data_IF_108191988784
#
_entry.id   IF_108191988784
#
_cell.length_a   1.000
_cell.length_b   1.000
_cell.length_c   1.000
_cell.angle_alpha   90.00
_cell.angle_beta   90.00
_cell.angle_gamma   90.00
#
_symmetry.space_group_name_H-M   'P 1'
#
loop_
_entity.id
_entity.type
_entity.pdbx_description
1 polymer ?
#
# COMPACT_ATOMS: atom_id res chain seq x y z
N UNK A 1 -16.56 0.59 21.15
CA UNK A 1 -15.42 0.90 20.45
C UNK A 1 -15.14 -1.05 19.82
N UNK A 2 -15.99 -1.68 20.63
CA UNK A 2 -15.93 -3.56 19.41
C UNK A 2 -17.27 -3.54 18.58
N UNK A 3 -18.14 -2.24 18.24
CA UNK A 3 -19.31 -2.94 17.91
C UNK A 3 -19.35 -2.79 15.76
N UNK A 4 -17.88 -1.82 15.17
CA UNK A 4 -17.63 -1.37 13.96
C UNK A 4 -16.74 -2.46 13.07
N UNK A 5 -16.37 -3.16 14.25
CA UNK A 5 -15.08 -4.07 13.84
C UNK A 5 -15.35 -5.06 13.48
N UNK A 6 -16.86 -5.76 13.79
CA UNK A 6 -18.13 -6.87 13.95
C UNK A 6 -18.67 -6.66 11.69
N UNK A 7 -18.39 -5.53 11.65
CA UNK A 7 -19.08 -5.19 10.15
C UNK A 7 -17.86 -4.90 9.16
N UNK A 8 -16.46 -4.87 9.85
CA UNK A 8 -15.48 -4.62 8.45
C UNK A 8 -14.65 -6.33 8.06
N UNK A 9 -14.20 -6.18 6.99
CA UNK A 9 -13.91 -8.18 6.82
C UNK A 9 -12.78 -8.03 7.76
N UNK A 10 -12.40 -8.84 8.23
CA UNK A 10 -10.95 -9.14 8.76
C UNK A 10 -10.05 -9.37 7.43
N UNK A 11 -8.63 -9.13 7.69
CA UNK A 11 -7.92 -9.30 6.65
C UNK A 11 -6.83 -9.78 7.12
N UNK A 12 -6.13 -10.15 6.33
CA UNK A 12 -4.79 -11.49 6.27
C UNK A 12 -3.40 -10.50 6.63
N UNK A 13 -3.40 -9.45 7.73
CA UNK A 13 -2.72 -9.28 8.63
C UNK A 13 -2.48 -9.67 9.71
N UNK A 14 -1.36 -8.78 10.28
CA UNK A 14 -1.87 -8.93 12.29
C UNK A 14 -2.64 -7.95 12.36
N UNK A 15 -3.37 -8.45 14.38
CA UNK A 15 -3.59 -7.09 14.44
C UNK A 15 -3.18 -5.92 14.61
N UNK A 16 -3.28 -4.79 14.65
CA UNK A 16 -2.80 -3.49 14.89
C UNK A 16 -3.76 -2.44 15.68
N UNK A 17 -3.38 -1.73 16.07
CA UNK A 17 -3.89 -1.01 17.13
C UNK A 17 -4.61 0.42 16.37
N UNK A 18 -5.38 0.85 15.87
CA UNK A 18 -6.47 1.74 15.10
C UNK A 18 -6.97 2.99 16.30
N UNK A 19 -6.88 4.25 15.73
CA UNK A 19 -7.33 5.39 16.62
C UNK A 19 -9.10 5.71 15.46
N UNK A 20 -9.93 5.47 15.99
CA UNK A 20 -11.05 6.11 15.30
C UNK A 20 -12.31 6.56 16.16
N UNK A 21 -12.90 7.40 15.40
CA UNK A 21 -14.23 7.96 15.53
C UNK A 21 -15.37 8.26 14.49
N UNK A 22 -16.53 7.67 15.62
CA UNK A 22 -17.76 8.26 14.96
C UNK A 22 -18.27 10.06 14.81
N UNK A 23 -18.16 10.84 13.42
CA UNK A 23 -18.62 11.55 13.47
C UNK A 23 -19.56 11.69 12.18
N UNK A 24 -20.47 12.40 12.26
CA UNK A 24 -21.68 12.93 11.03
C UNK A 24 -22.09 11.55 10.03
N UNK A 25 -22.55 10.65 11.37
CA UNK A 25 -22.98 9.11 10.76
C UNK A 25 -21.96 8.29 9.87
N UNK A 26 -20.49 8.84 9.87
CA UNK A 26 -19.68 8.03 9.37
C UNK A 26 -18.64 7.44 10.47
N UNK A 27 -17.96 6.54 10.21
CA UNK A 27 -16.11 6.42 10.70
C UNK A 27 -15.66 6.67 10.11
N UNK A 28 -14.96 7.71 10.99
CA UNK A 28 -13.11 7.56 10.85
C UNK A 28 -11.82 6.89 10.83
N UNK A 29 -10.70 6.83 10.43
CA UNK A 29 -10.17 6.20 11.09
C UNK A 29 -8.43 7.02 10.64
N UNK A 30 -7.75 7.17 11.65
CA UNK A 30 -6.37 8.32 11.97
C UNK A 30 -5.48 7.44 11.22
N UNK A 31 -4.97 8.22 10.05
CA UNK A 31 -3.78 8.23 8.80
C UNK A 31 -2.31 8.35 9.86
N UNK A 32 -1.72 7.30 10.00
CA UNK A 32 -0.38 7.78 10.94
C UNK A 32 0.56 8.65 10.11
N UNK A 33 0.38 8.80 8.70
CA UNK A 33 1.17 9.20 7.42
C UNK A 33 0.87 10.22 7.22
N UNK A 34 -0.76 10.70 7.02
CA UNK A 34 -0.69 11.72 6.46
C UNK A 34 -1.36 12.75 7.85
N UNK A 35 -1.44 12.22 9.23
CA UNK A 35 -1.67 13.12 10.62
C UNK A 35 -2.76 13.48 10.25
N UNK A 36 -3.98 12.55 9.88
CA UNK A 36 -5.34 13.34 10.21
C UNK A 36 -6.73 12.20 9.92
N UNK A 37 -7.67 12.51 10.45
CA UNK A 37 -8.53 11.17 10.38
C UNK A 37 -9.06 11.37 9.06
N UNK A 38 -9.65 10.31 8.52
CA UNK A 38 -9.51 10.36 6.83
C UNK A 38 -11.18 9.14 7.31
N UNK A 39 -12.21 9.27 5.75
CA UNK A 39 -13.44 8.56 5.79
C UNK A 39 -13.11 6.91 6.26
N UNK A 40 -13.29 6.06 6.84
CA UNK A 40 -12.87 4.32 6.68
C UNK A 40 -13.79 4.03 5.63
N UNK A 41 -13.00 3.67 4.71
CA UNK A 41 -13.68 2.77 3.61
C UNK A 41 -13.32 1.72 3.75
N UNK A 42 -14.09 0.41 2.74
CA UNK A 42 -13.45 -0.58 2.37
C UNK A 42 -11.88 -0.77 2.31
N UNK A 43 -11.50 0.37 1.10
CA UNK A 43 -10.19 0.04 0.72
C UNK A 43 -9.19 0.99 1.43
N UNK A 44 -10.14 2.41 2.47
CA UNK A 44 -9.01 2.90 3.26
C UNK A 44 -8.57 2.23 4.45
N UNK A 45 -9.42 0.78 4.48
CA UNK A 45 -9.58 0.06 5.65
C UNK A 45 -8.17 -0.82 5.70
N UNK A 46 -8.02 -1.26 4.09
CA UNK A 46 -6.93 -2.26 3.90
C UNK A 46 -5.46 -0.82 3.64
N UNK A 47 -5.67 0.05 3.08
CA UNK A 47 -4.46 1.25 3.30
C UNK A 47 -3.81 1.36 4.72
N UNK A 48 -4.89 1.58 5.28
CA UNK A 48 -4.21 1.80 6.90
C UNK A 48 -3.31 0.20 7.67
N UNK A 49 -3.75 -0.76 7.58
CA UNK A 49 -3.58 -2.22 7.42
C UNK A 49 -2.07 -2.04 6.87
N UNK A 50 -1.79 -1.65 5.31
CA UNK A 50 -0.42 -1.65 4.69
C UNK A 50 0.50 -0.67 5.13
N UNK A 51 -0.03 0.70 5.57
CA UNK A 51 0.91 1.75 6.40
C UNK A 51 1.32 0.91 7.75
N UNK A 52 0.48 -0.01 8.25
CA UNK A 52 0.97 -0.64 9.85
C UNK A 52 2.07 -1.32 9.45
N UNK A 53 1.66 -2.58 8.83
CA UNK A 53 2.58 -3.52 8.39
C UNK A 53 3.90 -2.77 7.72
N UNK A 54 4.28 -2.31 6.70
CA UNK A 54 5.22 -1.15 6.26
C UNK A 54 5.95 -0.86 7.41
N UNK A 55 5.46 -0.53 8.07
CA UNK A 55 6.02 0.12 9.14
C UNK A 55 6.88 -0.57 10.89
N UNK A 56 5.71 -1.47 11.21
CA UNK A 56 5.85 -2.11 12.30
C UNK A 56 6.58 -3.64 12.29
N UNK A 57 6.18 -4.03 10.78
CA UNK A 57 6.77 -5.47 10.26
C UNK A 57 8.06 -5.57 9.36
N UNK A 58 7.97 -4.78 8.72
CA UNK A 58 8.71 -4.30 7.83
C UNK A 58 9.71 -3.17 8.02
N UNK A 59 9.77 -2.24 8.85
CA UNK A 59 11.02 -1.27 9.25
C UNK A 59 10.90 -0.05 8.09
N UNK A 60 10.08 0.30 7.79
CA UNK A 60 9.96 1.32 6.74
C UNK A 60 9.88 2.09 7.72
N UNK A 61 11.28 3.63 7.30
CA UNK A 61 10.96 4.65 7.91
C UNK A 61 9.56 5.65 7.65
N UNK A 62 8.73 6.26 8.14
CA UNK A 62 7.27 7.37 8.14
C UNK A 62 7.76 8.39 7.37
N UNK A 63 8.96 8.87 7.51
CA UNK A 63 9.38 9.97 6.49
C UNK A 63 9.61 9.55 5.03
N UNK A 64 9.76 8.42 4.69
CA UNK A 64 10.04 7.94 3.29
C UNK A 64 8.92 7.16 2.95
N UNK A 65 7.42 7.51 4.04
CA UNK A 65 6.34 6.79 3.12
C UNK A 65 5.19 8.17 2.80
N UNK A 66 4.83 7.96 1.50
CA UNK A 66 4.07 8.93 1.18
C UNK A 66 2.40 8.32 0.82
N UNK A 67 1.25 8.35 1.23
CA UNK A 67 0.18 7.99 0.64
C UNK A 67 -0.64 9.21 -0.07
N UNK A 68 -1.02 8.49 -1.09
CA UNK A 68 -2.44 9.11 -2.06
C UNK A 68 -1.36 10.39 -2.72
N UNK A 69 -0.09 9.24 -3.45
CA UNK A 69 1.01 10.66 -4.06
C UNK A 69 0.65 10.06 -5.44
N UNK A 70 0.26 11.78 -6.13
CA UNK A 70 0.40 11.42 -7.62
C UNK A 70 1.45 11.94 -8.22
N UNK A 71 1.81 11.11 -8.99
CA UNK A 71 3.06 11.07 -9.79
C UNK A 71 2.45 11.17 -11.27
N UNK A 72 3.82 11.65 -11.82
CA UNK A 72 3.38 11.97 -13.59
C UNK A 72 4.56 11.02 -14.38
N UNK A 73 3.93 10.27 -15.13
CA UNK A 73 5.25 9.55 -16.20
C UNK A 73 4.59 9.78 -17.37
N UNK A 74 4.99 10.08 -18.30
CA UNK A 74 5.00 10.67 -20.06
C UNK A 74 3.79 11.04 -20.25
N UNK A 75 3.36 12.30 -19.30
CA UNK A 75 2.52 13.42 -19.46
C UNK A 75 1.19 12.83 -18.59
N UNK A 76 1.30 11.36 -18.18
CA UNK A 76 0.24 10.31 -17.30
C UNK A 76 0.31 11.33 -16.32
N UNK A 77 -0.61 11.85 -15.16
CA UNK A 77 -0.63 11.87 -13.66
C UNK A 77 -1.40 10.52 -13.20
N UNK A 78 -1.08 9.66 -12.52
CA UNK A 78 -1.91 8.62 -11.83
C UNK A 78 -1.47 9.05 -10.15
N UNK A 79 -2.38 8.59 -9.11
CA UNK A 79 -2.22 8.76 -7.63
C UNK A 79 -2.13 7.65 -7.38
N UNK A 80 -1.38 7.42 -6.57
CA UNK A 80 -0.79 5.73 -6.30
C UNK A 80 -1.44 5.78 -4.45
N UNK A 81 -1.65 4.86 -3.90
CA UNK A 81 -2.25 4.39 -2.81
C UNK A 81 -0.73 4.91 -1.46
N UNK A 82 0.24 3.93 -2.14
CA UNK A 82 1.25 4.37 -1.20
C UNK A 82 2.73 4.22 -1.63
N UNK A 83 3.66 5.20 -1.36
CA UNK A 83 4.91 5.11 -2.06
C UNK A 83 6.07 5.50 -1.39
N UNK A 84 6.99 4.28 -1.32
CA UNK A 84 7.95 4.64 -0.35
C UNK A 84 9.34 5.10 -1.69
N UNK A 85 10.42 5.86 -1.00
CA UNK A 85 11.29 6.26 -1.44
C UNK A 85 12.34 5.77 -0.82
N UNK A 86 13.14 5.94 -1.74
CA UNK A 86 14.76 5.58 -0.87
C UNK A 86 15.39 7.26 -0.63
N UNK A 87 16.19 7.11 0.65
CA UNK A 87 16.55 8.49 0.76
C UNK A 87 17.41 9.34 -0.28
N UNK A 88 17.69 8.67 -1.20
CA UNK A 88 17.71 9.24 -2.59
C UNK A 88 16.91 9.99 -3.28
N UNK A 89 15.57 9.77 -3.07
CA UNK A 89 14.19 10.51 -3.84
C UNK A 89 14.32 9.34 -4.68
N UNK A 90 14.56 8.36 -4.95
CA UNK A 90 14.03 7.37 -6.02
C UNK A 90 12.89 6.24 -5.60
N UNK A 91 12.07 6.03 -6.40
CA UNK A 91 10.84 5.30 -5.91
C UNK A 91 11.42 3.50 -5.27
N UNK A 92 11.76 3.25 -4.30
CA UNK A 92 11.60 2.10 -4.09
C UNK A 92 10.45 0.75 -4.07
N UNK A 93 9.13 1.14 -3.61
CA UNK A 93 8.57 0.37 -3.33
C UNK A 93 6.49 1.22 -3.91
N UNK A 94 5.97 0.69 -4.69
CA UNK A 94 4.45 1.11 -4.77
C UNK A 94 3.78 0.45 -4.34
N UNK A 95 2.69 0.64 -3.75
CA UNK A 95 1.92 -0.52 -3.13
C UNK A 95 0.34 0.11 -4.03
N UNK A 96 -0.53 -0.69 -4.36
CA UNK A 96 -1.75 -0.73 -4.84
C UNK A 96 -2.53 -1.49 -3.60
N UNK A 97 -3.93 -0.94 -3.34
CA UNK A 97 -4.91 -1.67 -2.34
C UNK A 97 -6.04 -1.31 -3.22
N UNK A 98 -6.70 -2.19 -2.95
CA UNK A 98 -7.96 -2.98 -3.54
C UNK A 98 -9.07 -2.87 -2.38
N UNK A 99 -9.95 -2.97 -2.38
CA UNK A 99 -11.28 -2.89 -1.22
C UNK A 99 -11.55 -4.56 -0.97
N UNK A 100 -11.67 -5.06 -0.06
CA UNK A 100 -11.39 -6.56 0.32
C UNK A 100 -12.91 -7.90 -0.45
N UNK A 101 -13.66 -7.11 -1.03
CA UNK A 101 -14.35 -7.63 -2.00
C UNK A 101 -13.82 -7.28 -3.45
N UNK A 102 -12.84 -6.73 -3.86
CA UNK A 102 -12.19 -6.64 -4.90
C UNK A 102 -11.43 -8.09 -5.58
N UNK A 103 -11.24 -9.12 -6.59
CA UNK A 103 -10.37 -10.12 -6.83
C UNK A 103 -9.48 -9.36 -7.28
N UNK A 104 -8.32 -9.85 -7.06
CA UNK A 104 -7.16 -9.18 -7.60
C UNK A 104 -6.81 -10.78 -9.00
N UNK A 105 -7.00 -10.21 -10.25
CA UNK A 105 -6.96 -10.79 -11.31
C UNK A 105 -5.63 -11.12 -12.00
N UNK A 106 -5.26 -11.49 -12.90
CA UNK A 106 -3.84 -11.44 -13.43
C UNK A 106 -4.00 -10.14 -14.16
N UNK A 107 -5.03 -10.42 -15.27
CA UNK A 107 -5.40 -9.21 -15.81
C UNK A 107 -5.29 -7.68 -15.14
N UNK A 108 -5.81 -7.54 -14.08
CA UNK A 108 -5.76 -6.36 -13.20
C UNK A 108 -4.07 -6.37 -12.49
N UNK A 109 -3.43 -7.26 -12.28
CA UNK A 109 -2.32 -7.25 -11.95
C UNK A 109 -1.26 -6.83 -12.90
N UNK A 110 -1.26 -7.45 -14.35
CA UNK A 110 -0.60 -6.81 -14.90
C UNK A 110 -0.76 -5.34 -15.81
N UNK A 111 -2.16 -4.62 -15.37
CA UNK A 111 -1.89 -3.40 -15.67
C UNK A 111 -1.58 -2.88 -14.48
N UNK A 112 -1.32 -3.04 -13.32
CA UNK A 112 -0.88 -2.02 -12.53
C UNK A 112 0.60 -2.62 -12.68
N UNK A 113 0.94 -3.90 -13.10
CA UNK A 113 2.54 -3.92 -13.34
C UNK A 113 3.03 -3.05 -14.56
N UNK A 114 2.24 -2.58 -15.41
CA UNK A 114 3.15 -2.11 -16.42
C UNK A 114 2.88 -0.56 -16.23
N UNK A 115 1.74 -0.19 -15.42
CA UNK A 115 2.10 0.96 -14.69
C UNK A 115 3.41 1.43 -13.92
N UNK A 116 3.26 0.56 -13.37
CA UNK A 116 4.57 0.38 -12.78
C UNK A 116 6.02 0.27 -13.09
N UNK A 117 6.33 -0.10 -14.33
CA UNK A 117 7.27 0.10 -15.17
C UNK A 117 7.72 1.05 -15.72
N UNK A 118 7.03 2.36 -15.57
CA UNK A 118 7.17 3.38 -16.21
C UNK A 118 7.72 4.14 -15.25
N UNK A 119 7.22 4.01 -13.67
CA UNK A 119 7.66 4.57 -12.82
C UNK A 119 9.10 4.11 -12.36
N UNK A 120 9.75 2.65 -12.60
CA UNK A 120 10.77 2.59 -12.41
C UNK A 120 11.01 2.33 -10.56
N UNK A 121 9.95 2.00 -10.46
CA UNK A 121 10.05 1.64 -8.88
C UNK A 121 10.92 0.01 -8.76
N UNK A 122 11.40 -0.16 -7.52
CA UNK A 122 12.40 -1.21 -7.25
C UNK A 122 11.13 -2.59 -7.22
N UNK A 123 10.33 -2.42 -5.87
CA UNK A 123 9.18 -3.53 -5.57
C UNK A 123 7.82 -2.67 -6.41
N UNK A 124 6.65 -3.38 -6.27
CA UNK A 124 5.02 -3.73 -6.21
C UNK A 124 4.63 -4.33 -5.27
N UNK A 125 3.46 -3.89 -5.02
CA UNK A 125 2.91 -4.99 -3.94
C UNK A 125 1.22 -4.12 -4.30
N UNK A 126 0.67 -5.29 -4.77
CA UNK A 126 -0.92 -5.40 -4.88
C UNK A 126 -1.46 -5.93 -3.53
N UNK A 127 -2.99 -5.34 -2.77
CA UNK A 127 -3.20 -6.25 -2.14
C UNK A 127 -4.79 -5.82 -2.13
N UNK A 128 -5.55 -6.89 -2.06
CA UNK A 128 -7.11 -6.73 -0.99
C UNK A 128 -7.36 -6.75 0.51
N UNK A 129 -6.16 -6.91 0.98
CA UNK A 129 -5.90 -7.29 2.34
C UNK A 129 -6.23 -8.52 2.74
N UNK A 130 -6.72 -9.70 1.84
CA UNK A 130 -6.53 -10.96 2.00
C UNK A 130 -5.41 -12.04 0.79
N UNK A 131 -5.53 -11.34 -0.34
CA UNK A 131 -4.44 -11.72 -0.72
C UNK A 131 -3.36 -10.55 -1.06
N UNK A 132 -1.69 -11.05 -0.64
CA UNK A 132 -0.90 -10.09 -0.86
C UNK A 132 -0.37 -10.39 -2.41
N UNK A 133 0.37 -9.59 -2.93
CA UNK A 133 1.17 -10.09 -4.35
C UNK A 133 2.60 -9.36 -4.13
N UNK A 134 3.71 -10.00 -4.10
CA UNK A 134 4.89 -8.59 -3.93
C UNK A 134 5.65 -9.17 -5.31
N UNK A 135 6.48 -8.22 -5.50
CA UNK A 135 7.05 -8.28 -7.06
C UNK A 135 8.36 -7.20 -6.91
N UNK A 136 9.62 -7.92 -7.37
CA UNK A 136 10.86 -7.43 -8.00
C UNK A 136 10.64 -7.32 -9.38
N UNK A 137 10.69 -5.97 -9.82
CA UNK A 137 11.10 -5.08 -11.16
C UNK A 137 12.27 -5.57 -11.65
N UNK A 138 12.27 -6.54 -13.00
CA UNK A 138 13.83 -6.85 -13.96
C UNK A 138 13.63 -5.33 -14.75
N UNK A 139 13.71 -4.09 -14.80
CA UNK A 139 13.66 -3.29 -16.13
C UNK A 139 14.69 -4.05 -17.03
N UNK A 140 15.85 -4.98 -17.12
CA UNK A 140 16.53 -5.58 -18.44
C UNK A 140 15.72 -6.17 -19.07
N UNK A 141 14.60 -7.08 -18.32
CA UNK A 141 14.11 -7.95 -19.27
C UNK A 141 12.69 -7.67 -19.44
N UNK A 142 12.29 -6.33 -18.95
CA UNK A 142 11.09 -5.42 -18.74
C UNK A 142 9.67 -6.45 -18.21
N UNK A 143 10.46 -7.39 -17.57
CA UNK A 143 9.34 -8.35 -17.07
C UNK A 143 9.13 -8.12 -14.74
N UNK A 144 8.76 -8.96 -14.16
CA UNK A 144 8.54 -8.70 -12.77
C UNK A 144 8.53 -9.85 -12.26
N UNK A 145 9.28 -10.70 -10.91
CA UNK A 145 9.58 -11.66 -10.28
C UNK A 145 8.41 -11.68 -8.73
N UNK A 146 7.55 -12.64 -8.78
CA UNK A 146 7.19 -12.53 -7.97
C UNK A 146 7.63 -13.45 -6.58
N UNK A 147 7.85 -12.70 -4.99
CA UNK A 147 8.62 -12.83 -4.06
C UNK A 147 7.36 -13.17 -3.08
N UNK A 148 7.57 -14.10 -2.38
CA UNK A 148 7.06 -15.07 -0.99
C UNK A 148 6.65 -13.46 0.17
N UNK A 149 7.32 -12.63 0.29
CA UNK A 149 7.29 -11.32 1.14
C UNK A 149 8.31 -10.46 0.95
N UNK A 150 7.27 -9.11 1.33
CA UNK A 150 8.21 -7.95 1.01
C UNK A 150 9.73 -7.61 2.05
N UNK A 151 10.35 -7.20 1.29
CA UNK A 151 11.89 -7.62 2.28
C UNK A 151 11.46 -6.38 3.22
N UNK A 152 12.42 -6.78 4.12
CA UNK A 152 12.76 -5.41 5.34
C UNK A 152 13.61 -4.24 5.10
N UNK A 153 13.09 -3.36 5.40
CA UNK A 153 14.32 -1.77 5.08
C UNK A 153 15.68 -1.88 5.54
N UNK A 154 15.94 -2.69 6.57
CA UNK A 154 17.00 -3.21 7.10
C UNK A 154 18.13 -4.11 6.15
N UNK A 155 17.09 -4.75 5.17
CA UNK A 155 18.01 -5.86 4.53
C UNK A 155 19.01 -5.04 3.36
N UNK A 156 18.22 -3.46 3.58
CA UNK A 156 18.97 -2.84 2.28
C UNK A 156 20.11 -1.65 2.70
N UNK A 157 20.80 -1.32 2.12
CA UNK A 157 21.80 0.04 2.37
C UNK A 157 21.22 1.39 2.03
N UNK A 158 20.37 1.87 2.33
CA UNK A 158 19.29 3.16 1.15
C UNK A 158 19.45 4.39 1.53
#
# INVERSE_FOLDING_TARGET
KYFYFCTMKELNFKAYEFRTKKADGKWWIYDIIRRKYVVLQPEEWVRQHVLHFLIEEKGYPKSLINVEKALTVNELTKRYDVVIYTRRGDIFLVVECKAPNVSITQDTFDQIARYNLALKATYLMVTNGISHYYCQMDYKLGQYLFLRDLPHYGDFQL
#
